data_IF_860704111977
#
_entry.id   IF_860704111977
#
_cell.length_a   1.000
_cell.length_b   1.000
_cell.length_c   1.000
_cell.angle_alpha   90.00
_cell.angle_beta   90.00
_cell.angle_gamma   90.00
#
_symmetry.space_group_name_H-M   'P 1'
#
loop_
_entity.id
_entity.type
_entity.pdbx_description
1 polymer ?
#
# COMPACT_ATOMS: atom_id res chain seq x y z
N UNK A 1 17.19 7.59 -20.21
CA UNK A 1 16.89 9.17 -19.49
C UNK A 1 15.64 9.01 -18.42
N UNK A 2 14.47 8.40 -19.12
CA UNK A 2 13.17 8.16 -18.35
C UNK A 2 13.15 7.54 -17.40
N UNK A 3 13.47 6.26 -17.82
CA UNK A 3 13.59 4.86 -16.69
C UNK A 3 14.59 5.54 -15.41
N UNK A 4 15.97 6.28 -15.48
CA UNK A 4 16.39 6.68 -14.16
C UNK A 4 15.46 7.80 -13.78
N UNK A 5 14.41 8.63 -14.58
CA UNK A 5 13.65 9.52 -14.01
C UNK A 5 12.64 8.98 -13.33
N UNK A 6 12.39 8.23 -13.98
CA UNK A 6 10.99 6.67 -12.65
C UNK A 6 11.76 6.24 -11.55
N UNK A 7 12.88 5.48 -11.90
CA UNK A 7 13.38 5.18 -10.71
C UNK A 7 13.80 6.10 -9.57
N UNK A 8 13.87 7.28 -9.50
CA UNK A 8 14.78 8.28 -9.01
C UNK A 8 13.18 8.85 -8.11
N UNK A 9 12.00 8.46 -9.32
CA UNK A 9 10.99 9.26 -8.45
C UNK A 9 9.95 8.33 -7.60
N UNK A 10 10.65 6.64 -7.52
CA UNK A 10 10.02 6.12 -6.77
C UNK A 10 10.69 5.84 -5.30
N UNK A 11 12.02 6.17 -5.56
CA UNK A 11 12.60 6.43 -4.09
C UNK A 11 12.69 7.58 -3.55
N UNK A 12 12.27 8.57 -4.03
CA UNK A 12 12.72 9.92 -3.38
C UNK A 12 11.18 10.25 -3.19
N UNK A 13 10.10 10.00 -3.91
CA UNK A 13 8.32 10.38 -3.89
C UNK A 13 8.77 11.76 -5.25
N UNK A 14 9.60 12.40 -4.90
CA UNK A 14 9.32 13.41 -6.06
C UNK A 14 10.37 13.74 -6.95
N UNK A 15 10.23 14.49 -8.09
CA UNK A 15 11.24 14.61 -8.81
C UNK A 15 11.05 16.37 -9.80
N UNK A 16 12.17 17.19 -9.68
CA UNK A 16 11.84 18.18 -10.57
C UNK A 16 12.74 18.00 -12.18
N UNK A 17 11.91 18.38 -12.98
CA UNK A 17 12.59 18.26 -14.39
C UNK A 17 11.22 18.98 -15.05
N UNK A 18 11.37 19.00 -16.37
CA UNK A 18 10.89 19.65 -17.63
C UNK A 18 9.58 19.18 -17.68
N UNK A 19 8.48 20.01 -17.64
CA UNK A 19 7.05 19.50 -18.25
C UNK A 19 6.52 19.02 -19.09
N UNK A 20 7.63 18.83 -19.97
CA UNK A 20 7.66 17.91 -21.17
C UNK A 20 8.17 16.52 -20.47
N UNK A 21 8.91 16.41 -20.09
CA UNK A 21 9.78 15.06 -19.46
C UNK A 21 8.60 14.61 -18.15
N UNK A 22 8.41 15.09 -17.55
CA UNK A 22 7.16 14.75 -16.39
C UNK A 22 6.03 14.87 -17.10
N UNK A 23 5.52 14.64 -18.12
CA UNK A 23 4.70 14.08 -18.76
C UNK A 23 4.56 12.37 -19.09
N UNK A 24 6.11 12.50 -19.19
CA UNK A 24 6.20 11.32 -20.20
C UNK A 24 6.52 10.58 -18.85
N UNK A 25 7.12 10.95 -17.85
CA UNK A 25 7.43 10.19 -16.69
C UNK A 25 6.22 9.87 -15.72
N UNK A 26 4.84 10.54 -15.66
CA UNK A 26 3.88 10.20 -15.26
C UNK A 26 3.16 8.96 -15.93
N UNK A 27 3.27 8.98 -17.37
CA UNK A 27 2.60 7.80 -18.02
C UNK A 27 3.08 6.33 -17.26
N UNK A 28 4.43 6.62 -17.59
CA UNK A 28 5.40 5.56 -17.08
C UNK A 28 5.42 5.20 -15.79
N UNK A 29 5.34 6.04 -15.05
CA UNK A 29 4.94 5.74 -13.17
C UNK A 29 3.89 5.71 -13.40
N UNK A 30 2.81 5.78 -13.86
CA UNK A 30 1.26 5.10 -13.43
C UNK A 30 1.27 3.70 -13.88
N UNK A 31 1.80 3.41 -15.06
CA UNK A 31 1.82 2.11 -15.66
C UNK A 31 2.34 0.88 -15.14
N UNK A 32 3.58 1.69 -14.34
CA UNK A 32 4.76 0.81 -13.25
C UNK A 32 3.50 0.75 -11.88
N UNK A 33 2.96 1.41 -11.39
CA UNK A 33 2.41 1.37 -10.42
C UNK A 33 0.94 0.26 -10.17
N UNK A 34 0.11 0.45 -11.62
CA UNK A 34 -1.39 -0.23 -11.93
C UNK A 34 0.14 -1.88 -11.93
N UNK A 35 0.99 -1.69 -12.56
CA UNK A 35 1.57 -3.59 -12.82
C UNK A 35 1.53 -4.12 -11.29
N UNK A 36 2.20 -2.85 -10.30
CA UNK A 36 2.83 -3.21 -9.26
C UNK A 36 1.19 -4.05 -8.34
N UNK A 37 0.10 -3.43 -8.69
CA UNK A 37 -1.01 -3.59 -7.57
C UNK A 37 -1.32 -5.09 -7.66
N UNK A 38 -1.57 -5.42 -8.71
CA UNK A 38 -1.56 -6.94 -9.09
C UNK A 38 -0.52 -8.14 -8.38
N UNK A 39 0.50 -7.70 -7.58
CA UNK A 39 1.51 -8.16 -6.53
C UNK A 39 2.07 -9.14 -7.21
N UNK A 40 1.97 -9.96 -8.26
CA UNK A 40 2.57 -11.03 -8.62
C UNK A 40 3.91 -11.28 -9.33
N UNK A 41 4.76 -12.74 -9.39
CA UNK A 41 5.72 -12.88 -9.49
C UNK A 41 5.94 -12.20 -10.97
N UNK A 42 4.97 -12.33 -12.21
CA UNK A 42 5.13 -12.08 -13.44
C UNK A 42 5.05 -10.63 -13.44
N UNK A 43 4.31 -9.69 -12.54
CA UNK A 43 4.39 -8.35 -12.58
C UNK A 43 5.69 -7.51 -11.81
N UNK A 44 6.19 -8.30 -11.26
CA UNK A 44 7.51 -7.80 -10.72
C UNK A 44 8.36 -8.17 -11.67
N UNK A 45 8.86 -9.13 -12.33
CA UNK A 45 9.83 -9.08 -13.42
C UNK A 45 9.40 -7.98 -14.55
N UNK A 46 8.13 -7.66 -14.72
CA UNK A 46 7.81 -6.97 -15.71
C UNK A 46 8.41 -5.46 -15.19
N UNK A 47 8.27 -4.86 -14.18
CA UNK A 47 8.70 -3.74 -13.49
C UNK A 47 10.46 -3.68 -13.03
N UNK A 48 10.80 -5.03 -13.01
CA UNK A 48 12.59 -5.00 -12.93
C UNK A 48 12.98 -4.96 -14.44
N UNK A 49 12.16 -4.93 -15.31
CA UNK A 49 12.54 -4.76 -16.65
C UNK A 49 12.82 -3.40 -17.03
N UNK A 50 12.22 -2.41 -16.14
CA UNK A 50 11.57 -0.85 -16.30
C UNK A 50 12.75 -0.44 -15.72
N UNK A 51 12.68 -0.84 -13.91
CA UNK A 51 13.61 0.14 -13.05
C UNK A 51 14.22 -0.82 -13.00
N UNK A 52 15.44 0.27 -12.60
CA UNK A 52 17.16 0.05 -12.84
C UNK A 52 17.62 -0.48 -11.42
N UNK A 53 16.99 -0.37 -10.52
CA UNK A 53 17.33 -0.32 -8.74
C UNK A 53 16.60 -1.60 -8.42
N UNK A 54 16.48 -3.01 -8.09
CA UNK A 54 15.93 -3.60 -7.29
C UNK A 54 15.34 -3.19 -6.09
N UNK A 55 16.01 -2.77 -5.22
CA UNK A 55 15.74 -2.01 -3.68
C UNK A 55 14.74 -1.06 -4.25
N UNK A 56 14.57 -0.36 -5.39
CA UNK A 56 13.29 0.62 -5.33
C UNK A 56 12.20 -0.42 -6.30
N UNK A 57 12.26 -1.52 -6.95
CA UNK A 57 11.40 -2.49 -7.06
C UNK A 57 10.57 -2.71 -5.62
N UNK A 58 11.28 -3.00 -4.78
CA UNK A 58 11.40 -3.93 -3.54
C UNK A 58 10.25 -3.11 -2.84
N UNK A 59 10.83 -1.41 -2.73
CA UNK A 59 10.34 -0.19 -2.11
C UNK A 59 8.61 -0.22 -2.61
N UNK A 60 8.92 -0.41 -4.25
CA UNK A 60 7.54 -0.26 -5.07
C UNK A 60 6.25 -1.10 -4.03
N UNK A 61 6.69 -2.24 -4.43
CA UNK A 61 5.74 -3.39 -3.97
C UNK A 61 5.46 -3.35 -2.47
N UNK A 62 6.44 -3.21 -1.33
CA UNK A 62 5.98 -3.44 0.29
C UNK A 62 5.49 -2.26 0.39
N UNK A 63 5.88 -0.84 0.22
CA UNK A 63 5.41 0.57 0.48
C UNK A 63 4.48 1.53 -0.35
N UNK A 64 4.55 0.97 -1.75
CA UNK A 64 3.83 2.09 -2.49
C UNK A 64 2.72 1.24 -3.04
N UNK A 65 2.41 0.04 -3.65
CA UNK A 65 1.37 -0.43 -4.17
C UNK A 65 0.09 -0.66 -3.40
N UNK A 66 0.88 -0.87 -2.23
CA UNK A 66 -0.52 -1.09 -0.74
C UNK A 66 -1.22 0.10 -0.60
N UNK A 67 -0.66 1.38 -0.68
CA UNK A 67 -1.11 2.75 -0.35
C UNK A 67 -2.38 2.68 -1.37
N UNK A 68 -1.70 2.45 -2.53
CA UNK A 68 -2.58 3.30 -3.59
C UNK A 68 -3.53 1.82 -4.14
N UNK A 69 -3.41 0.28 -3.34
CA UNK A 69 -4.72 -0.67 -3.64
C UNK A 69 -6.40 -0.35 -4.17
N UNK A 70 -6.92 0.61 -3.43
CA UNK A 70 -8.22 1.23 -3.38
C UNK A 70 -8.24 2.23 -5.18
N UNK A 71 -7.23 3.07 -5.21
CA UNK A 71 -7.19 4.44 -6.06
C UNK A 71 -7.25 3.61 -7.51
N UNK A 72 -7.77 4.56 -8.63
CA UNK A 72 -8.15 3.68 -9.80
C UNK A 72 -7.47 4.41 -10.80
N UNK A 73 -6.18 5.36 -10.74
CA UNK A 73 -5.34 5.85 -11.43
C UNK A 73 -5.26 7.23 -10.54
N UNK A 74 -4.65 8.23 -10.79
CA UNK A 74 -3.99 9.47 -10.65
C UNK A 74 -2.48 9.40 -9.70
N UNK A 75 -2.27 8.77 -9.45
CA UNK A 75 -1.04 8.39 -8.54
C UNK A 75 -0.07 8.96 -8.64
N UNK A 76 0.08 10.49 -9.31
CA UNK A 76 0.66 11.44 -9.60
C UNK A 76 0.44 12.40 -10.08
N UNK A 77 1.17 13.28 -8.98
CA UNK A 77 0.86 14.70 -9.25
C UNK A 77 1.96 15.78 -10.13
N UNK A 78 1.61 16.61 -10.89
CA UNK A 78 2.39 17.60 -11.65
C UNK A 78 2.15 18.83 -11.10
N UNK A 79 3.15 19.51 -10.86
CA UNK A 79 2.96 21.15 -10.55
C UNK A 79 3.84 22.02 -10.88
N UNK A 80 3.42 22.67 -11.88
CA UNK A 80 4.66 23.82 -12.27
C UNK A 80 5.34 25.06 -11.65
N UNK A 81 6.70 24.84 -11.41
CA UNK A 81 7.41 25.72 -11.04
C UNK A 81 7.33 27.02 -11.68
N UNK A 82 7.44 27.13 -12.88
CA UNK A 82 8.21 28.31 -13.98
C UNK A 82 8.98 28.19 -14.85
N UNK A 83 10.07 28.93 -15.43
CA UNK A 83 10.78 28.74 -16.11
C UNK A 83 12.05 29.08 -15.91
N UNK A 84 12.90 28.22 -15.80
CA UNK A 84 14.06 28.18 -15.61
C UNK A 84 15.28 29.59 -16.12
N UNK A 85 15.83 29.95 -15.09
CA UNK A 85 16.60 31.04 -15.62
C UNK A 85 17.53 30.41 -16.37
N UNK A 86 17.61 31.24 -18.02
CA UNK A 86 18.91 30.59 -18.72
C UNK A 86 18.55 30.42 -20.47
N UNK A 87 17.24 29.70 -19.96
CA UNK A 87 16.91 29.20 -21.46
C UNK A 87 15.50 29.16 -21.42
N UNK A 88 14.87 29.78 -20.44
CA UNK A 88 13.21 29.82 -20.10
C UNK A 88 12.95 28.71 -20.27
N UNK A 89 12.98 27.15 -20.08
CA UNK A 89 12.51 26.04 -20.12
C UNK A 89 11.56 25.81 -19.07
N UNK A 90 10.26 25.54 -19.68
CA UNK A 90 9.48 25.63 -18.22
C UNK A 90 9.86 24.14 -17.50
N UNK A 91 9.58 24.64 -16.27
CA UNK A 91 9.68 23.27 -15.02
C UNK A 91 8.80 22.75 -14.10
N UNK A 92 8.50 21.55 -13.76
CA UNK A 92 8.21 21.18 -13.11
C UNK A 92 8.36 20.51 -11.84
N UNK A 93 7.59 20.06 -11.17
CA UNK A 93 8.02 18.94 -9.82
C UNK A 93 6.94 17.69 -10.09
N UNK A 94 6.98 16.60 -10.41
CA UNK A 94 6.64 15.40 -10.45
C UNK A 94 6.30 14.85 -9.21
N UNK A 95 5.30 14.49 -8.37
CA UNK A 95 5.19 13.87 -6.92
C UNK A 95 4.07 12.53 -7.03
N UNK A 96 4.51 11.58 -6.15
CA UNK A 96 3.46 10.63 -5.44
C UNK A 96 2.33 11.62 -4.59
N UNK A 97 1.25 11.27 -5.22
CA UNK A 97 0.38 11.50 -4.38
C UNK A 97 -0.19 10.81 -3.26
N UNK A 98 -0.30 11.37 -2.21
CA UNK A 98 -0.36 10.19 -1.07
C UNK A 98 -1.68 10.31 -1.02
N UNK A 99 -2.40 8.77 -1.35
CA UNK A 99 -4.03 8.99 -1.23
C UNK A 99 -4.61 9.15 0.24
N UNK A 100 -5.30 10.08 0.54
CA UNK A 100 -6.31 10.64 1.59
C UNK A 100 -6.03 9.21 1.50
N UNK A 101 -6.16 8.59 2.94
CA UNK A 101 -6.88 7.33 3.43
C UNK A 101 -7.97 8.44 3.95
N UNK A 102 -9.04 8.31 4.11
CA UNK A 102 -10.42 8.90 4.46
C UNK A 102 -9.99 8.73 6.16
N UNK A 103 -8.77 9.45 6.83
CA UNK A 103 -9.10 9.43 7.98
C UNK A 103 -10.32 9.28 8.75
N UNK A 104 -11.00 8.23 8.75
CA UNK A 104 -12.64 8.29 10.20
C UNK A 104 -11.83 9.11 11.17
N UNK A 105 -13.24 10.67 10.44
CA UNK A 105 -12.96 11.81 11.68
C UNK A 105 -13.45 11.08 13.18
N UNK A 106 -12.43 11.50 13.78
CA UNK A 106 -12.85 10.87 15.17
C UNK A 106 -14.57 11.20 15.40
N UNK A 107 -15.00 10.93 15.76
CA UNK A 107 -16.84 10.76 16.15
C UNK A 107 -16.49 11.70 17.52
N UNK A 108 -16.64 13.14 17.65
CA UNK A 108 -16.70 13.46 18.69
C UNK A 108 -17.81 12.77 19.75
N UNK A 109 -17.21 12.50 20.77
CA UNK A 109 -18.20 11.99 21.47
C UNK A 109 -19.15 13.09 22.45
N UNK A 110 -20.21 13.50 21.75
CA UNK A 110 -21.03 14.23 22.63
C UNK A 110 -21.22 13.24 23.79
N UNK A 111 -20.82 14.08 24.99
CA UNK A 111 -20.82 13.79 25.80
C UNK A 111 -22.20 14.54 26.78
N UNK A 112 -23.38 13.68 26.32
CA UNK A 112 -24.67 14.05 26.96
C UNK A 112 -24.69 13.38 28.34
N UNK A 113 -24.36 14.26 29.48
CA UNK A 113 -24.95 14.09 30.57
C UNK A 113 -26.59 13.86 31.13
N UNK A 114 -26.98 13.25 31.55
CA UNK A 114 -27.83 12.73 32.49
C UNK A 114 -28.55 11.21 32.66
N UNK A 115 -28.37 11.36 33.95
CA UNK A 115 -29.33 11.32 35.06
C UNK A 115 -30.03 9.40 35.30
N UNK A 116 -29.02 9.14 36.56
CA UNK A 116 -30.15 8.48 37.80
C UNK A 116 -30.93 7.82 37.59
N UNK A 117 -31.18 7.03 37.94
CA UNK A 117 -31.80 6.07 39.48
C UNK A 117 -32.39 4.48 39.49
N UNK A 118 -31.73 4.23 40.35
CA UNK A 118 -32.18 2.95 41.17
C UNK A 118 -32.64 1.55 40.95
N UNK A 119 -31.60 0.82 41.21
CA UNK A 119 -32.21 -0.16 42.38
C UNK A 119 -32.51 -1.52 42.03
N UNK A 120 -32.26 -2.69 42.18
CA UNK A 120 -32.01 -3.74 43.08
C UNK A 120 -31.91 -5.00 42.45
N UNK A 121 -31.33 -5.87 43.00
CA UNK A 121 -31.56 -6.88 43.53
C UNK A 121 -31.73 -7.96 42.54
N UNK A 122 -30.56 -9.01 43.13
CA UNK A 122 -30.55 -10.62 43.60
C UNK A 122 -30.33 -11.91 42.53
N UNK A 123 -29.34 -11.79 42.84
CA UNK A 123 -29.08 -13.58 43.15
C UNK A 123 -29.14 -14.72 41.95
N UNK A 124 -27.79 -15.22 42.19
CA UNK A 124 -27.03 -16.51 42.14
C UNK A 124 -26.93 -17.43 40.73
N UNK A 125 -25.27 -17.38 41.47
CA UNK A 125 -25.06 -18.72 40.38
C UNK A 125 -25.18 -20.47 41.15
N UNK A 126 -25.02 -21.14 40.49
CA UNK A 126 -23.86 -21.67 40.35
C UNK A 126 -23.86 -22.94 39.27
N UNK A 127 -22.23 -23.19 39.10
CA UNK A 127 -21.66 -24.49 38.74
C UNK A 127 -22.39 -25.34 37.47
N UNK A 128 -21.42 -25.63 36.87
CA UNK A 128 -20.67 -26.93 37.20
C UNK A 128 -20.11 -27.90 35.61
N UNK A 129 -19.42 -27.66 35.19
CA UNK A 129 -18.28 -29.26 34.98
C UNK A 129 -18.48 -29.78 33.50
N UNK A 130 -18.01 -30.23 32.58
CA UNK A 130 -16.74 -31.07 32.71
C UNK A 130 -15.95 -31.29 31.00
N UNK A 131 -14.94 -30.67 31.14
CA UNK A 131 -14.12 -31.33 30.10
C UNK A 131 -14.36 -33.03 30.43
N UNK A 132 -13.69 -33.66 29.94
CA UNK A 132 -12.31 -34.56 28.70
C UNK A 132 -12.46 -34.64 28.01
N UNK A 133 -11.09 -34.76 27.36
CA UNK A 133 -10.03 -36.34 26.87
C UNK A 133 -10.36 -36.64 25.68
N UNK A 134 -9.47 -36.48 24.76
CA UNK A 134 -8.31 -37.12 24.31
C UNK A 134 -8.22 -38.06 23.24
N UNK A 135 -8.14 -38.59 21.83
CA UNK A 135 -7.11 -39.24 21.88
C UNK A 135 -6.72 -39.48 20.42
N UNK A 136 -5.80 -39.21 20.01
CA UNK A 136 -4.71 -39.65 18.93
C UNK A 136 -4.47 -40.86 19.15
N UNK A 137 -4.25 -41.78 18.30
CA UNK A 137 -3.24 -42.30 17.34
C UNK A 137 -2.58 -42.74 16.47
N UNK A 138 -1.98 -42.19 15.48
CA UNK A 138 -0.96 -43.15 15.04
C UNK A 138 -1.00 -44.14 13.99
N UNK A 139 0.03 -44.40 13.17
CA UNK A 139 0.87 -45.11 12.39
C UNK A 139 0.12 -45.95 11.30
N UNK A 140 0.68 -46.51 10.37
CA UNK A 140 1.59 -46.25 9.69
C UNK A 140 1.80 -47.14 8.51
N UNK A 141 2.96 -46.81 7.86
CA UNK A 141 3.87 -48.11 6.63
C UNK A 141 3.00 -48.28 5.34
N UNK A 142 3.92 -48.71 4.60
CA UNK A 142 4.97 -48.86 4.07
C UNK A 142 4.59 -49.06 2.41
N UNK A 143 5.96 -48.88 2.25
CA UNK A 143 6.87 -49.18 1.09
C UNK A 143 6.31 -49.84 -0.26
N UNK A 144 7.15 -49.62 -0.93
CA UNK A 144 8.37 -49.82 -2.08
C UNK A 144 7.41 -50.76 -3.09
N UNK A 145 9.35 -49.98 -3.57
CA UNK A 145 9.55 -50.89 -5.10
C UNK A 145 9.70 -50.55 -6.25
N UNK A 146 9.95 -50.11 -7.35
CA UNK A 146 10.79 -50.66 -8.19
C UNK A 146 10.22 -51.19 -9.76
N UNK A 147 10.40 -50.37 -10.76
CA UNK A 147 10.80 -50.80 -11.67
C UNK A 147 11.30 -49.67 -12.90
#
# INVERSE_FOLDING_TARGET
>A
MLRGLVTYLFENGKVETTVTRAKEVRAMAEKMITIAKEGSLHSRRQVLAYVTKEDVVKKLFDEIAPKYQDVKGGYTRIIKTGARRGDAAEMAIIELVEPKVAEEKPVKKTATKAAKKTASTKKAAPAKEEAPKAEAPAEAKEEATAE
#
